data_IF_936508312950
#
_entry.id   IF_936508312950
#
_cell.length_a   1.000
_cell.length_b   1.000
_cell.length_c   1.000
_cell.angle_alpha   90.00
_cell.angle_beta   90.00
_cell.angle_gamma   90.00
#
_symmetry.space_group_name_H-M   'P 1'
#
loop_
_entity.id
_entity.type
_entity.pdbx_description
1 polymer ?
#
# COMPACT_ATOMS: atom_id res chain seq x y z
N UNK A 1 -3.67 -15.44 4.44
CA UNK A 1 -3.18 -14.88 3.42
C UNK A 1 -1.38 -14.66 3.70
N UNK A 2 -0.62 -15.15 4.29
CA UNK A 2 0.58 -15.14 4.40
C UNK A 2 0.79 -13.82 3.70
N UNK A 3 0.93 -14.19 2.60
CA UNK A 3 1.26 -12.99 1.21
C UNK A 3 0.66 -12.30 0.82
N UNK A 4 -0.12 -11.95 1.61
CA UNK A 4 -0.62 -10.71 1.22
C UNK A 4 -0.14 -9.86 2.33
N UNK A 5 -0.48 -10.01 3.57
CA UNK A 5 0.33 -9.04 4.72
C UNK A 5 1.63 -8.99 4.70
N UNK A 6 2.45 -9.83 3.80
CA UNK A 6 4.03 -9.19 3.47
C UNK A 6 3.98 -8.35 2.20
N UNK A 7 3.33 -8.50 1.23
CA UNK A 7 3.19 -7.97 0.50
C UNK A 7 3.38 -6.10 0.47
N UNK A 8 1.86 -6.27 1.43
CA UNK A 8 1.34 -4.61 2.18
C UNK A 8 2.72 -4.24 3.04
N UNK A 9 3.09 -4.77 3.85
CA UNK A 9 4.68 -4.30 4.14
C UNK A 9 5.57 -3.79 3.90
N UNK A 10 6.03 -4.59 2.71
CA UNK A 10 7.04 -4.23 1.81
C UNK A 10 6.48 -2.65 0.98
N UNK A 11 5.27 -2.99 0.64
CA UNK A 11 4.83 -1.44 -0.02
C UNK A 11 4.95 -0.49 0.96
N UNK A 12 4.21 -1.18 2.78
CA UNK A 12 4.41 0.26 3.58
C UNK A 12 5.98 0.82 3.32
N UNK A 13 6.57 0.23 3.42
CA UNK A 13 8.48 -0.03 3.45
C UNK A 13 8.80 1.10 2.31
N UNK A 14 8.93 0.29 1.16
CA UNK A 14 8.49 1.75 0.03
C UNK A 14 8.16 3.25 -0.14
N UNK A 15 6.64 3.18 0.38
CA UNK A 15 6.04 4.55 0.74
C UNK A 15 6.75 5.53 1.66
N UNK A 16 6.96 4.67 2.60
CA UNK A 16 7.81 5.49 3.87
C UNK A 16 9.33 5.94 3.10
N UNK A 17 10.02 5.34 2.52
CA UNK A 17 11.48 5.69 1.97
C UNK A 17 11.19 6.66 1.05
N UNK A 18 10.25 6.47 0.00
CA UNK A 18 9.63 7.34 -0.67
C UNK A 18 9.43 8.57 -0.17
N UNK A 19 8.31 8.92 0.30
CA UNK A 19 7.95 9.76 1.13
C UNK A 19 9.52 10.61 1.95
N UNK A 20 10.10 9.79 2.35
CA UNK A 20 11.44 10.42 3.05
C UNK A 20 12.04 11.19 2.07
N UNK A 21 12.79 10.18 0.97
CA UNK A 21 13.28 11.10 -0.27
C UNK A 21 12.84 12.04 -1.02
N UNK A 22 11.09 12.09 -0.59
CA UNK A 22 10.38 13.20 -1.22
C UNK A 22 10.33 14.39 -0.42
N UNK A 23 10.77 14.78 0.88
CA UNK A 23 10.50 15.21 1.94
C UNK A 23 9.58 15.06 2.61
N UNK A 24 8.72 14.25 2.29
CA UNK A 24 7.20 14.15 2.65
C UNK A 24 6.51 14.49 1.69
N UNK A 25 6.70 15.03 0.82
CA UNK A 25 5.90 15.11 -0.35
C UNK A 25 4.82 14.54 -0.69
N UNK A 26 3.48 14.89 -0.21
CA UNK A 26 2.30 13.86 -0.54
C UNK A 26 1.61 13.69 -1.88
N UNK A 27 2.37 15.47 -2.85
CA UNK A 27 1.76 15.44 -4.32
C UNK A 27 2.95 15.11 -5.05
N UNK A 28 3.91 14.24 -4.75
CA UNK A 28 4.80 13.50 -5.72
C UNK A 28 4.02 12.72 -6.25
N UNK A 29 4.10 12.28 -7.57
CA UNK A 29 3.70 11.62 -8.31
C UNK A 29 3.84 9.71 -8.08
N UNK A 30 5.38 9.78 -7.90
CA UNK A 30 5.39 8.22 -7.13
C UNK A 30 5.10 8.26 -5.72
N UNK A 31 5.01 8.65 -4.79
CA UNK A 31 3.86 8.53 -3.67
C UNK A 31 2.36 8.65 -4.23
N UNK A 32 1.80 9.32 -4.45
CA UNK A 32 0.26 9.03 -4.76
C UNK A 32 0.52 7.53 -5.42
N UNK A 33 1.11 7.32 -6.62
CA UNK A 33 1.09 5.97 -7.24
C UNK A 33 1.48 5.09 -6.41
N UNK A 34 2.07 4.74 -5.48
CA UNK A 34 3.03 3.99 -4.60
C UNK A 34 1.24 3.86 -3.34
N UNK A 35 0.56 4.91 -3.05
CA UNK A 35 -0.31 5.20 -2.22
C UNK A 35 -1.71 4.35 -2.55
N UNK A 36 -2.00 4.71 -3.93
CA UNK A 36 -2.97 4.10 -4.78
C UNK A 36 -3.20 2.62 -5.05
N UNK A 37 -1.70 1.79 -5.14
CA UNK A 37 -1.69 0.66 -5.32
C UNK A 37 -1.60 0.02 -3.87
N UNK A 38 -1.13 0.95 -2.56
CA UNK A 38 -1.46 -0.04 -1.35
C UNK A 38 -2.96 0.00 -1.24
N UNK A 39 -3.72 1.25 -1.54
CA UNK A 39 -5.09 1.40 -1.09
C UNK A 39 -5.85 0.35 -1.75
N UNK A 40 -5.73 -0.36 -3.16
CA UNK A 40 -6.26 -1.24 -3.66
C UNK A 40 -5.98 -2.54 -3.23
N UNK A 41 -4.87 -3.20 -2.79
CA UNK A 41 -4.57 -4.01 -1.83
C UNK A 41 -5.13 -4.31 -0.98
N UNK A 42 -5.38 -3.57 0.29
CA UNK A 42 -5.85 -3.60 1.16
C UNK A 42 -7.51 -3.61 1.05
N UNK A 43 -8.03 -2.99 -0.22
CA UNK A 43 -9.41 -3.00 -0.68
C UNK A 43 -9.49 -4.33 -0.69
N UNK A 44 -8.82 -4.71 -2.06
CA UNK A 44 -8.65 -6.15 -2.36
C UNK A 44 -8.58 -7.46 -1.37
N UNK A 45 -7.42 -7.49 -0.61
CA UNK A 45 -7.68 -7.82 0.81
C UNK A 45 -9.36 -8.23 1.78
N UNK A 46 -9.72 -6.61 2.10
CA UNK A 46 -10.67 -6.53 3.07
C UNK A 46 -11.95 -7.70 1.96
N UNK A 47 -12.07 -7.26 0.88
CA UNK A 47 -13.26 -7.92 -0.08
C UNK A 47 -13.24 -9.19 -0.47
N UNK A 48 -11.66 -9.89 0.36
CA UNK A 48 -12.03 -11.48 0.04
C UNK A 48 -11.97 -12.07 1.74
N UNK A 49 -11.64 -10.90 2.51
CA UNK A 49 -12.38 -11.55 3.90
C UNK A 49 -13.38 -11.35 4.59
N UNK A 50 -14.43 -10.29 3.43
CA UNK A 50 -15.82 -9.84 3.60
C UNK A 50 -16.59 -11.14 3.08
N UNK A 51 -16.01 -12.16 2.49
CA UNK A 51 -17.21 -13.40 1.71
C UNK A 51 -17.32 -13.91 2.78
N UNK A 52 -18.77 -14.01 3.22
CA UNK A 52 -19.10 -14.86 3.83
C UNK A 52 -19.14 -16.21 3.27
N UNK A 53 -18.58 -17.28 3.92
CA UNK A 53 -19.23 -19.18 3.57
C UNK A 53 -20.72 -19.01 4.36
#
# INVERSE_FOLDING_TARGET
>A
MEITSKMIDDLRLKLERAAKDAGYNFLDPEIVSISQQLDKLIVAHMQHEKRPS
#
